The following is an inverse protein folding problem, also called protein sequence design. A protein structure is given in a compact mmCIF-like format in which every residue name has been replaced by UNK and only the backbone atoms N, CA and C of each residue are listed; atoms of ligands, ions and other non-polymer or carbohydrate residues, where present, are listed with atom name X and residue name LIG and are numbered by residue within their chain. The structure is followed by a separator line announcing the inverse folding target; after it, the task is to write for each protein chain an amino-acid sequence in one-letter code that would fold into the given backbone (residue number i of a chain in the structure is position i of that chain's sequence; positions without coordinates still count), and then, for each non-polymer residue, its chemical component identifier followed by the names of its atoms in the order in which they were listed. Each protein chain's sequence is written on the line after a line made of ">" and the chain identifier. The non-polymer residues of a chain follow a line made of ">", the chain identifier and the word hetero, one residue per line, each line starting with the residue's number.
data_IF_893405290385
#
_entry.id   IF_893405290385
#
_cell.length_a   1.000
_cell.length_b   1.000
_cell.length_c   1.000
_cell.angle_alpha   90.00
_cell.angle_beta   90.00
_cell.angle_gamma   90.00
#
_symmetry.space_group_name_H-M   'P 1'
#
loop_
_entity.id
_entity.type
_entity.pdbx_description
1 polymer ?
#
# COMPACT_ATOMS: atom_id res chain seq x y z
N UNK A 1 -5.09 12.05 -5.89
CA UNK A 1 -3.78 11.17 -5.08
C UNK A 1 -4.95 10.07 -4.43
N UNK A 2 -4.47 8.75 -5.02
CA UNK A 2 -4.92 8.16 -3.82
C UNK A 2 -4.00 7.29 -3.13
N UNK A 3 -4.26 7.67 -1.95
CA UNK A 3 -3.52 6.50 -0.64
C UNK A 3 -4.18 5.56 -0.60
N UNK A 4 -3.07 4.63 -0.35
CA UNK A 4 -3.43 3.04 -0.33
C UNK A 4 -2.36 2.24 0.94
N UNK A 5 -3.06 1.37 1.80
CA UNK A 5 -2.57 0.86 2.84
C UNK A 5 -2.49 -1.02 1.73
N UNK A 6 -0.92 -1.28 1.83
CA UNK A 6 -1.05 -2.88 1.09
C UNK A 6 0.13 -3.61 2.46
N UNK A 7 -0.95 -4.67 2.71
CA UNK A 7 -0.61 -5.34 3.62
C UNK A 7 0.62 -6.55 3.04
N UNK A 8 1.60 -7.02 3.43
CA UNK A 8 2.96 -7.84 3.37
C UNK A 8 2.30 -9.31 2.90
N UNK A 9 2.47 -10.06 2.30
CA UNK A 9 2.48 -11.34 2.42
C UNK A 9 3.91 -11.96 2.96
N UNK A 10 3.68 -13.37 3.94
CA UNK A 10 4.57 -13.69 4.87
C UNK A 10 5.75 -14.01 3.65
N UNK A 11 7.24 -13.70 4.31
CA UNK A 11 8.80 -13.95 4.04
C UNK A 11 9.00 -12.67 2.90
N UNK A 12 8.01 -11.13 2.81
CA UNK A 12 8.51 -10.30 1.76
C UNK A 12 9.17 -9.09 2.95
N UNK A 13 10.14 -9.38 2.65
CA UNK A 13 11.32 -7.83 3.34
C UNK A 13 10.81 -6.49 2.09
N UNK A 14 10.35 -5.25 3.27
CA UNK A 14 10.02 -3.94 3.21
C UNK A 14 10.75 -3.53 1.96
N UNK A 15 12.23 -3.51 2.10
CA UNK A 15 13.31 -3.15 1.13
C UNK A 15 13.11 -3.70 -0.55
N UNK A 16 12.37 -4.86 -1.00
CA UNK A 16 11.58 -5.34 -2.07
C UNK A 16 10.66 -4.63 -2.06
N UNK A 17 9.83 -4.69 -1.53
CA UNK A 17 8.35 -3.43 -1.58
C UNK A 17 9.11 -2.23 -2.12
N UNK A 18 9.67 -1.30 -1.00
CA UNK A 18 9.69 -0.36 -1.12
C UNK A 18 10.48 0.12 -2.72
N UNK A 19 11.59 -1.06 -3.23
CA UNK A 19 12.13 -0.55 -4.54
C UNK A 19 10.82 -0.97 -5.38
N UNK A 20 10.28 -2.01 -5.96
CA UNK A 20 9.37 -2.40 -6.35
C UNK A 20 7.81 -1.05 -6.85
N UNK A 21 7.29 -0.28 -5.07
CA UNK A 21 6.71 0.81 -5.28
C UNK A 21 7.59 1.94 -6.17
N UNK A 22 8.64 1.83 -5.49
CA UNK A 22 9.33 3.29 -6.20
C UNK A 22 9.74 3.00 -7.58
N UNK A 23 9.84 1.86 -7.99
CA UNK A 23 9.81 1.22 -9.66
C UNK A 23 8.93 1.61 -10.88
N UNK A 24 7.39 1.71 -9.64
CA UNK A 24 6.02 1.94 -10.40
C UNK A 24 5.62 3.35 -10.11
N UNK A 25 6.20 3.98 -9.55
CA UNK A 25 6.13 5.26 -9.53
C UNK A 25 5.44 5.86 -8.66
N UNK A 26 5.38 4.88 -7.56
CA UNK A 26 4.64 5.15 -6.33
C UNK A 26 5.02 5.53 -5.06
N UNK A 27 5.04 6.85 -4.60
CA UNK A 27 5.30 7.06 -3.21
C UNK A 27 5.24 6.11 -1.69
N UNK A 28 6.19 5.85 -1.54
CA UNK A 28 6.05 5.02 -0.03
C UNK A 28 5.78 6.36 0.94
N UNK A 29 4.86 6.39 1.86
CA UNK A 29 4.75 7.73 2.93
C UNK A 29 5.09 6.88 3.66
N UNK A 30 4.58 5.32 4.75
CA UNK A 30 5.12 4.58 5.95
C UNK A 30 5.38 3.32 5.80
N UNK A 31 5.58 2.89 6.56
CA UNK A 31 5.72 1.63 7.16
C UNK A 31 5.66 0.84 8.06
N UNK A 32 4.69 0.31 8.38
CA UNK A 32 4.43 -0.70 9.94
C UNK A 32 4.82 -1.67 10.36
N UNK A 33 6.00 -2.26 10.36
CA UNK A 33 6.42 -3.36 10.57
C UNK A 33 5.99 -4.67 11.30
N UNK A 34 5.27 -4.00 12.35
CA UNK A 34 4.46 -4.92 13.70
C UNK A 34 3.34 -5.59 12.51
N UNK A 35 2.75 -4.71 12.29
CA UNK A 35 1.50 -5.18 11.31
C UNK A 35 1.82 -5.67 9.84
N UNK A 36 2.93 -5.66 8.84
CA UNK A 36 3.64 -5.79 7.97
C UNK A 36 2.96 -4.97 6.85
N UNK A 37 2.71 -3.59 7.01
CA UNK A 37 1.50 -2.69 6.10
C UNK A 37 2.40 -2.03 5.81
N UNK A 38 2.30 -1.41 4.50
CA UNK A 38 2.65 -0.24 3.71
C UNK A 38 1.85 0.97 3.54
N UNK A 39 2.06 2.15 3.90
CA UNK A 39 1.34 3.15 3.55
C UNK A 39 1.72 3.78 2.33
N UNK A 40 1.23 4.40 1.12
CA UNK A 40 1.54 4.79 -0.08
C UNK A 40 0.72 5.41 -1.00
N UNK A 41 0.98 6.13 -1.90
CA UNK A 41 0.65 7.12 -2.05
C UNK A 41 0.72 6.87 -4.18
N UNK A 42 -0.12 6.94 -5.24
CA UNK A 42 -0.13 7.02 -6.35
C UNK A 42 -1.35 7.70 -6.78
N UNK A 43 -0.94 8.07 -8.26
CA UNK A 43 -1.94 8.65 -8.78
C UNK A 43 -2.46 8.04 -9.74
N UNK A 44 -2.53 6.88 -10.13
CA UNK A 44 -3.05 5.95 -10.61
C UNK A 44 -3.68 4.99 -9.79
N UNK A 45 -5.13 4.50 -10.15
CA UNK A 45 -6.17 3.35 -9.72
C UNK A 45 -5.42 1.87 -9.31
N UNK A 46 -4.88 1.35 -8.06
CA UNK A 46 -4.09 0.07 -7.84
C UNK A 46 -4.78 -0.82 -7.62
N UNK A 47 -4.59 -1.69 -7.94
CA UNK A 47 -5.22 -3.24 -7.47
C UNK A 47 -4.33 -4.33 -6.54
N UNK A 48 -4.59 -5.50 -6.09
CA UNK A 48 -3.76 -6.29 -5.51
C UNK A 48 -3.35 -7.19 -6.55
N UNK A 49 -3.66 -7.13 -7.90
CA UNK A 49 -2.81 -8.01 -8.97
C UNK A 49 -1.66 -7.02 -9.22
N UNK A 50 -1.81 -5.64 -8.98
CA UNK A 50 -0.31 -4.94 -9.45
C UNK A 50 0.72 -5.23 -8.91
N UNK A 51 0.98 -5.46 -7.83
CA UNK A 51 2.13 -5.90 -7.21
C UNK A 51 1.82 -8.03 -6.49
N UNK A 52 2.60 -8.65 -6.81
CA UNK A 52 2.66 -9.98 -6.43
C UNK A 52 2.99 -9.69 -4.66
N UNK A 53 3.68 -8.49 -4.29
CA UNK A 53 3.94 -8.67 -3.00
C UNK A 53 3.39 -8.57 -1.61
N UNK A 54 1.49 -7.99 -2.56
CA UNK A 54 0.80 -7.76 -1.15
C UNK A 54 -0.32 -9.12 -1.17
N UNK A 55 -0.93 -9.28 -0.02
CA UNK A 55 -1.97 -9.92 0.20
C UNK A 55 -3.49 -9.52 0.20
N UNK A 56 -3.33 -8.26 0.26
CA UNK A 56 -4.32 -7.53 0.20
C UNK A 56 -4.04 -5.64 -0.06
N UNK A 57 -4.71 -5.25 -0.56
CA UNK A 57 -4.81 -3.81 -0.93
C UNK A 57 -6.04 -3.03 -0.82
N UNK A 58 -5.66 -2.05 0.41
CA UNK A 58 -6.88 -1.53 0.61
C UNK A 58 -6.75 0.14 0.42
N UNK A 59 -7.53 0.77 -0.68
CA UNK A 59 -7.62 2.65 -0.86
C UNK A 59 -8.14 3.16 0.57
N UNK A 60 -7.38 4.24 0.86
CA UNK A 60 -7.64 5.03 2.23
C UNK A 60 -9.09 5.93 1.70
N UNK A 61 -10.16 5.05 1.79
CA UNK A 61 -11.60 6.15 1.77
C UNK A 61 -11.91 6.87 2.92
N UNK A 62 -12.39 7.95 2.86
CA UNK A 62 -12.79 9.16 3.41
C UNK A 62 -14.07 8.73 4.33
N UNK A 63 -14.32 7.63 4.19
CA UNK A 63 -15.52 7.06 4.44
C UNK A 63 -16.25 7.06 5.92
N UNK A 64 -15.38 7.95 6.96
CA UNK A 64 -15.17 8.28 8.15
C UNK A 64 -15.94 9.69 8.58
N UNK A 65 -16.84 9.86 8.02
CA UNK A 65 -18.03 10.94 7.94
C UNK A 65 -19.13 10.53 7.77
N UNK A 66 -19.52 9.28 8.57
CA UNK A 66 -21.17 9.00 8.29
C UNK A 66 -21.36 9.00 9.60
N UNK A 67 -22.41 10.65 9.70
CA UNK A 67 -22.82 11.02 10.52
C UNK A 67 -23.13 10.95 12.21
N UNK A 68 -22.73 11.57 13.09
CA UNK A 68 -23.20 11.95 14.26
C UNK A 68 -24.29 13.64 14.13
#
# INVERSE_FOLDING_TARGET
>A
MNTYFGALKDGIYFNKVKKKLSDAGVKVLNYYPKFRIVKFQSEKELTVADFDVFLSLEQEKEDFFAEM
#
